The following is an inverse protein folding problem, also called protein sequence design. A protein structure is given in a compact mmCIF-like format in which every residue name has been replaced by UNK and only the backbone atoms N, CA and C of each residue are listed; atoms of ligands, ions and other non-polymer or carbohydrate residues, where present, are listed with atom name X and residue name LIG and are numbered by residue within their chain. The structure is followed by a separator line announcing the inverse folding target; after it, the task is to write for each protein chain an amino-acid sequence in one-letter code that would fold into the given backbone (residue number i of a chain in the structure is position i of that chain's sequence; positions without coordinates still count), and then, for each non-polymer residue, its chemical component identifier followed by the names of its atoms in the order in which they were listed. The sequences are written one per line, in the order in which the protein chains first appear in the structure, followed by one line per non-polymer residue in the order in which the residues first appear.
data_IF_742767619732
#
_entry.id   IF_742767619732
#
_cell.length_a   1.000
_cell.length_b   1.000
_cell.length_c   1.000
_cell.angle_alpha   90.00
_cell.angle_beta   90.00
_cell.angle_gamma   90.00
#
_symmetry.space_group_name_H-M   'P 1'
#
loop_
_entity.id
_entity.type
_entity.pdbx_description
1 polymer ?
#
# COMPACT_ATOMS: atom_id res chain seq x y z
N UNK A 1 34.15 4.85 -0.64
CA UNK A 1 33.22 5.43 -0.19
C UNK A 1 31.73 4.69 -0.38
N UNK A 2 31.19 3.83 1.11
CA UNK A 2 30.58 3.48 2.09
C UNK A 2 29.29 3.14 0.98
N UNK A 3 28.58 2.64 0.79
CA UNK A 3 27.08 2.88 0.03
C UNK A 3 26.40 3.38 1.21
N UNK A 4 25.94 4.30 1.36
CA UNK A 4 24.61 4.73 2.16
C UNK A 4 23.41 3.97 2.27
N UNK A 5 23.67 2.55 3.01
CA UNK A 5 22.57 1.95 3.17
C UNK A 5 21.02 3.03 3.68
N UNK A 6 20.36 3.01 2.55
CA UNK A 6 19.23 4.04 3.04
C UNK A 6 18.41 3.76 4.44
N UNK A 7 19.05 4.66 5.23
CA UNK A 7 18.14 4.91 6.54
C UNK A 7 17.25 3.96 6.47
N UNK A 8 16.70 3.49 7.58
CA UNK A 8 15.62 2.92 8.03
C UNK A 8 14.41 3.62 8.31
N UNK A 9 13.60 3.66 7.77
CA UNK A 9 12.24 4.69 8.17
C UNK A 9 12.06 4.58 9.56
N UNK A 10 11.57 5.48 10.51
CA UNK A 10 11.36 6.00 11.65
C UNK A 10 10.28 5.39 11.66
N UNK A 11 9.34 4.38 12.72
CA UNK A 11 8.28 4.11 13.16
C UNK A 11 7.57 3.52 11.69
N UNK A 12 8.04 2.34 11.26
CA UNK A 12 8.07 1.94 10.02
C UNK A 12 6.88 0.59 10.60
N UNK A 13 6.95 0.22 11.96
CA UNK A 13 6.20 -0.60 12.22
C UNK A 13 4.58 -0.28 11.72
N UNK A 14 4.43 0.79 12.17
CA UNK A 14 2.95 1.71 11.68
C UNK A 14 3.06 1.97 10.17
N UNK A 15 3.59 1.21 9.29
CA UNK A 15 3.75 1.13 7.47
C UNK A 15 2.91 0.02 7.58
N UNK A 16 1.75 0.65 6.64
CA UNK A 16 0.75 -0.87 5.88
C UNK A 16 1.04 -0.73 4.36
N UNK A 17 1.73 -1.79 3.90
CA UNK A 17 1.69 -2.19 2.60
C UNK A 17 0.65 -2.56 1.80
N UNK A 18 -0.75 -2.67 1.06
CA UNK A 18 -1.15 -2.86 0.79
C UNK A 18 -0.59 -3.63 -0.43
N UNK A 19 -1.00 -5.43 -0.98
CA UNK A 19 -0.48 -5.62 -2.50
C UNK A 19 -1.73 -6.79 -2.08
N UNK A 20 -1.97 -6.93 -3.86
CA UNK A 20 -2.23 -7.91 -4.40
C UNK A 20 -3.34 -7.79 -5.92
N UNK A 21 -3.45 -8.98 -6.94
CA UNK A 21 -3.25 -8.33 -7.88
C UNK A 21 -4.55 -7.36 -8.36
N UNK A 22 -4.49 -6.93 -9.75
CA UNK A 22 -5.65 -6.41 -10.40
C UNK A 22 -6.97 -7.06 -10.61
N UNK A 23 -7.79 -6.19 -10.35
CA UNK A 23 -9.20 -7.04 -9.74
C UNK A 23 -9.73 -7.24 -8.57
N UNK A 24 -8.71 -6.87 -7.51
CA UNK A 24 -8.77 -7.72 -6.28
C UNK A 24 -9.46 -6.69 -5.43
N UNK A 25 -9.67 -5.44 -6.05
CA UNK A 25 -10.41 -4.34 -5.40
C UNK A 25 -10.04 -3.64 -4.18
N UNK A 26 -8.88 -3.54 -4.22
CA UNK A 26 -7.90 -2.63 -3.33
C UNK A 26 -7.84 -1.45 -3.30
N UNK A 27 -8.26 -1.19 -4.21
CA UNK A 27 -8.79 0.93 -4.66
C UNK A 27 -10.05 1.34 -3.71
N UNK A 28 -11.14 0.36 -3.71
CA UNK A 28 -11.92 0.47 -3.39
C UNK A 28 -12.52 0.04 -1.73
N UNK A 29 -11.23 -1.01 -1.40
CA UNK A 29 -11.45 -1.31 0.07
C UNK A 29 -10.53 -0.36 0.84
N UNK A 30 -9.46 0.05 0.41
CA UNK A 30 -8.69 1.52 0.90
C UNK A 30 -9.53 2.88 0.84
N UNK A 31 -10.05 3.09 -0.31
CA UNK A 31 -11.07 4.07 -0.02
C UNK A 31 -11.95 3.74 1.73
N UNK A 32 -12.90 2.63 1.46
CA UNK A 32 -13.73 2.30 2.50
C UNK A 32 -12.78 1.98 3.82
N UNK A 33 -11.74 1.58 4.36
CA UNK A 33 -10.95 1.49 5.00
C UNK A 33 -10.20 2.97 5.54
N UNK A 34 -10.25 3.78 4.46
CA UNK A 34 -10.16 5.17 4.89
C UNK A 34 -10.59 6.20 5.74
N UNK A 35 -11.67 5.89 5.15
CA UNK A 35 -13.35 6.54 4.84
C UNK A 35 -13.79 5.90 6.72
N UNK A 36 -13.82 4.75 7.05
CA UNK A 36 -14.29 4.35 8.66
C UNK A 36 -12.86 4.47 9.23
N UNK A 37 -11.88 4.67 9.20
CA UNK A 37 -10.86 5.30 10.64
C UNK A 37 -10.93 6.72 10.27
N UNK A 38 -11.12 7.62 9.30
CA UNK A 38 -11.31 8.77 9.80
C UNK A 38 -12.36 9.65 10.32
N UNK A 39 -13.37 8.29 10.31
CA UNK A 39 -14.90 8.92 11.20
C UNK A 39 -14.66 8.51 12.80
N UNK A 40 -13.65 7.65 13.32
CA UNK A 40 -13.76 7.01 14.52
C UNK A 40 -12.08 8.17 15.02
N UNK A 41 -11.45 8.96 14.18
CA UNK A 41 -10.01 9.09 14.97
C UNK A 41 -9.03 9.36 13.24
N UNK A 42 -8.61 10.65 13.14
CA UNK A 42 -7.77 10.56 11.86
C UNK A 42 -5.94 10.19 12.34
N UNK A 43 -5.73 9.40 12.77
CA UNK A 43 -4.87 8.45 12.56
C UNK A 43 -4.44 7.79 11.43
N UNK A 44 -4.73 7.69 10.34
CA UNK A 44 -4.43 6.45 9.07
C UNK A 44 -4.29 7.58 8.04
N UNK A 45 -3.54 7.27 7.17
CA UNK A 45 -3.14 8.24 5.99
C UNK A 45 -3.04 7.86 4.56
N UNK A 46 -2.96 7.76 3.97
CA UNK A 46 -2.44 7.23 2.49
C UNK A 46 -1.35 7.54 1.46
N UNK A 47 -0.33 7.21 1.74
CA UNK A 47 0.70 7.49 0.40
C UNK A 47 0.67 7.55 -1.15
N UNK A 48 0.03 8.89 -1.28
CA UNK A 48 0.51 9.48 -2.57
C UNK A 48 1.66 8.88 -3.06
N UNK A 49 1.36 8.26 -4.36
CA UNK A 49 2.74 7.76 -5.47
C UNK A 49 2.94 8.33 -6.30
N UNK A 50 3.82 8.31 -6.90
CA UNK A 50 4.14 9.03 -8.17
C UNK A 50 4.77 8.19 -9.26
N UNK A 51 3.99 8.18 -10.23
CA UNK A 51 3.13 7.21 -11.10
C UNK A 51 3.79 7.84 -12.91
N UNK A 52 4.64 7.39 -13.25
CA UNK A 52 4.48 7.12 -15.07
C UNK A 52 3.23 7.15 -15.54
N UNK A 53 2.31 7.33 -15.34
CA UNK A 53 0.51 7.02 -16.06
C UNK A 53 0.74 8.81 -16.85
N UNK A 54 0.25 8.49 -18.10
CA UNK A 54 0.11 9.77 -18.32
C UNK A 54 -1.26 10.71 -17.97
N UNK A 55 -1.37 11.77 -17.80
CA UNK A 55 -2.57 12.51 -17.00
C UNK A 55 -4.07 12.42 -17.70
N UNK A 56 -3.93 12.51 -18.80
CA UNK A 56 -4.92 11.76 -19.65
C UNK A 56 -5.57 10.43 -19.08
N UNK A 57 -4.72 9.82 -18.65
CA UNK A 57 -5.23 8.35 -18.07
C UNK A 57 -5.41 8.34 -16.99
N UNK A 58 -5.11 9.67 -15.86
CA UNK A 58 -5.41 9.47 -14.41
C UNK A 58 -7.03 9.46 -13.82
N UNK A 59 -8.03 10.14 -14.98
CA UNK A 59 -9.49 10.26 -14.68
C UNK A 59 -9.77 8.81 -14.22
N UNK A 60 -10.63 8.57 -13.01
CA UNK A 60 -10.83 7.36 -11.89
C UNK A 60 -10.21 6.79 -11.83
N UNK A 61 -8.49 7.04 -12.13
CA UNK A 61 -7.23 6.04 -10.84
C UNK A 61 -7.34 7.03 -9.77
N UNK A 62 -6.97 5.84 -8.85
CA UNK A 62 -6.27 6.56 -7.44
C UNK A 62 -5.60 7.84 -7.55
N UNK A 63 -5.74 8.79 -6.58
CA UNK A 63 -4.89 9.78 -6.52
C UNK A 63 -3.15 9.70 -6.47
N UNK A 64 -2.94 10.20 -7.47
CA UNK A 64 -0.93 10.10 -7.51
C UNK A 64 -0.81 11.55 -7.84
N UNK A 65 0.98 11.50 -8.39
CA UNK A 65 1.32 12.53 -8.37
C UNK A 65 2.14 11.53 -9.98
N UNK A 66 1.60 12.64 -10.97
CA UNK A 66 1.87 11.98 -12.47
C UNK A 66 3.19 12.74 -12.29
N UNK A 67 4.19 11.60 -13.12
CA UNK A 67 5.79 12.19 -13.75
C UNK A 67 5.59 11.84 -15.01
N UNK A 68 6.90 12.20 -15.45
CA UNK A 68 7.33 11.82 -17.33
C UNK A 68 8.20 10.82 -16.96
N UNK A 69 8.91 10.01 -17.62
CA UNK A 69 9.98 8.75 -17.36
C UNK A 69 11.33 9.68 -17.21
N UNK A 70 11.25 10.78 -17.17
CA UNK A 70 12.47 11.86 -17.72
C UNK A 70 12.56 12.87 -15.99
N UNK A 71 11.28 12.86 -15.46
CA UNK A 71 11.09 13.61 -14.14
C UNK A 71 11.45 12.23 -13.48
N UNK A 72 10.58 11.17 -13.48
CA UNK A 72 11.04 10.15 -12.45
C UNK A 72 12.06 9.42 -12.10
N UNK A 73 13.18 9.57 -13.26
CA UNK A 73 14.66 9.15 -13.25
C UNK A 73 15.34 10.51 -12.42
N UNK A 74 15.38 11.57 -12.71
CA UNK A 74 15.48 12.84 -12.39
C UNK A 74 15.16 12.25 -10.43
N UNK A 75 13.81 12.66 -10.19
CA UNK A 75 13.91 11.83 -8.62
C UNK A 75 14.55 11.15 -8.34
N UNK A 76 14.76 9.56 -9.02
CA UNK A 76 15.49 8.69 -8.43
C UNK A 76 16.56 9.02 -8.52
N UNK A 77 17.51 10.00 -9.31
CA UNK A 77 19.15 10.05 -9.93
C UNK A 77 19.08 11.06 -8.01
N UNK A 78 18.46 12.19 -7.71
CA UNK A 78 18.07 12.88 -6.78
C UNK A 78 18.09 12.01 -5.34
N UNK A 79 17.78 11.09 -5.66
CA UNK A 79 17.59 10.21 -3.85
C UNK A 79 16.21 10.27 -3.13
N UNK A 80 15.04 11.66 -4.17
CA UNK A 80 14.01 11.77 -3.40
C UNK A 80 13.30 10.33 -3.90
N UNK A 81 13.24 9.94 -4.01
CA UNK A 81 12.09 7.84 -3.87
C UNK A 81 12.92 7.46 -2.47
N UNK A 82 11.67 7.04 -1.93
CA UNK A 82 12.43 6.18 -0.73
C UNK A 82 12.33 4.57 -1.37
N UNK A 83 11.47 4.01 -2.64
CA UNK A 83 10.96 3.02 -2.71
C UNK A 83 10.56 3.17 -3.95
N UNK A 84 10.56 2.20 -5.09
CA UNK A 84 10.38 2.52 -6.57
C UNK A 84 10.23 1.12 -6.85
N UNK A 85 9.37 0.26 -7.97
CA UNK A 85 9.07 -0.68 -8.62
C UNK A 85 8.45 -0.63 -10.14
N UNK A 86 8.58 -1.27 -10.82
CA UNK A 86 7.78 -1.39 -12.18
C UNK A 86 7.03 -2.12 -12.33
N UNK A 87 5.44 -1.81 -12.89
CA UNK A 87 4.34 -3.17 -13.32
C UNK A 87 3.76 -2.27 -14.24
N UNK A 88 3.41 -3.10 -15.05
CA UNK A 88 2.45 -2.91 -16.29
C UNK A 88 2.89 -1.81 -17.42
N UNK A 89 4.38 -1.88 -17.35
CA UNK A 89 5.03 -1.11 -17.84
C UNK A 89 5.35 0.43 -17.90
N UNK A 90 4.63 0.90 -16.61
CA UNK A 90 4.95 1.96 -15.88
C UNK A 90 5.93 2.07 -14.42
N UNK A 91 6.36 3.18 -14.46
CA UNK A 91 7.14 3.16 -12.96
C UNK A 91 6.42 3.45 -12.04
N UNK A 92 6.54 3.36 -10.48
CA UNK A 92 5.74 3.38 -9.42
C UNK A 92 6.81 3.92 -8.32
N UNK A 93 6.96 5.14 -7.89
CA UNK A 93 7.62 5.38 -6.76
C UNK A 93 6.72 6.25 -5.69
N UNK A 94 7.41 5.95 -4.41
CA UNK A 94 7.29 7.17 -3.36
C UNK A 94 7.97 7.74 -2.24
N UNK A 95 7.71 8.99 -3.00
CA UNK A 95 9.06 10.38 -2.12
C UNK A 95 8.89 9.69 -0.74
N UNK A 96 10.15 10.25 -0.25
CA UNK A 96 10.68 9.93 0.96
C UNK A 96 9.66 11.06 2.03
N UNK A 97 9.45 12.49 1.37
CA UNK A 97 8.26 12.82 2.07
C UNK A 97 7.05 12.39 2.57
N UNK A 98 6.52 11.12 1.91
CA UNK A 98 5.73 10.38 2.26
C UNK A 98 5.39 9.98 3.59
N UNK A 99 6.66 9.20 4.14
CA UNK A 99 6.67 8.69 5.26
C UNK A 99 6.96 9.44 6.40
N UNK A 100 7.60 10.87 6.23
CA UNK A 100 7.38 12.14 7.51
C UNK A 100 6.56 11.43 8.34
N UNK A 101 5.13 11.28 8.25
CA UNK A 101 3.87 11.10 9.32
C UNK A 101 4.33 9.66 9.96
N UNK A 102 5.38 8.58 9.52
CA UNK A 102 5.53 8.47 10.75
C UNK A 102 6.55 8.51 11.74
N UNK A 103 7.42 9.48 11.93
CA UNK A 103 8.02 10.37 12.89
C UNK A 103 6.93 10.59 13.40
N UNK A 104 5.84 10.82 13.41
CA UNK A 104 4.65 11.07 14.28
C UNK A 104 3.74 10.14 15.33
N UNK A 105 4.12 9.95 16.66
CA UNK A 105 3.27 8.96 17.51
C UNK A 105 1.52 8.49 17.25
N UNK A 106 1.69 7.76 17.16
CA UNK A 106 0.02 6.88 16.65
C UNK A 106 -0.45 7.45 15.48
N UNK A 107 1.09 8.12 14.68
CA UNK A 107 -0.08 8.02 12.90
C UNK A 107 0.75 7.43 12.22
N UNK A 108 -0.08 6.50 11.55
CA UNK A 108 -0.42 5.39 10.18
C UNK A 108 0.25 5.79 9.35
N UNK A 109 0.72 5.03 7.92
CA UNK A 109 1.11 5.26 7.01
C UNK A 109 0.15 4.09 6.15
N UNK A 110 -0.67 4.18 5.02
CA UNK A 110 -1.28 3.02 4.32
C UNK A 110 -0.67 3.36 2.65
N UNK A 111 -0.09 2.35 2.29
CA UNK A 111 1.07 2.35 1.34
C UNK A 111 -0.06 1.25 -0.01
N UNK A 112 -0.57 1.88 -1.11
CA UNK A 112 -1.05 0.66 -2.26
C UNK A 112 0.28 0.91 -3.19
N UNK A 113 0.79 -0.98 -2.84
CA UNK A 113 1.91 -1.48 -3.25
C UNK A 113 1.70 -2.56 -4.12
N UNK A 114 2.78 -3.09 -4.84
CA UNK A 114 2.77 -4.40 -5.64
C UNK A 114 3.92 -5.54 -4.54
N UNK A 115 3.49 -6.18 -5.28
CA UNK A 115 4.73 -7.90 -4.29
C UNK A 115 5.86 -7.27 -4.91
N UNK A 116 6.04 -6.85 -6.17
CA UNK A 116 7.44 -6.65 -6.69
C UNK A 116 8.29 -5.23 -5.47
N UNK A 117 7.33 -4.71 -5.32
CA UNK A 117 7.78 -3.49 -4.45
C UNK A 117 8.71 -4.15 -2.91
N UNK A 118 8.06 -5.37 -2.58
CA UNK A 118 7.82 -5.64 -1.22
C UNK A 118 9.67 -6.08 -0.85
N UNK A 119 10.45 -6.29 -1.69
CA UNK A 119 12.22 -6.63 -1.17
C UNK A 119 12.57 -5.31 -1.01
N UNK A 120 12.41 -4.37 -2.00
CA UNK A 120 13.19 -2.95 -1.97
C UNK A 120 12.44 -2.41 -0.26
N UNK A 121 11.07 -2.16 -0.12
CA UNK A 121 10.45 -1.58 1.17
C UNK A 121 10.84 -2.27 2.61
N UNK A 122 10.67 -3.67 2.67
CA UNK A 122 11.43 -4.46 3.77
C UNK A 122 12.60 -3.95 3.88
N UNK A 123 14.01 -3.54 3.18
CA UNK A 123 14.96 -2.80 3.00
C UNK A 123 15.06 -1.53 3.39
N UNK A 124 14.18 -0.96 3.63
CA UNK A 124 13.83 0.41 4.31
C UNK A 124 12.73 1.15 5.36
N UNK A 125 11.93 -0.36 5.24
CA UNK A 125 11.30 -0.33 6.50
C UNK A 125 10.84 -1.84 6.91
N UNK A 126 11.96 -2.72 7.38
CA UNK A 126 11.77 -3.67 7.65
C UNK A 126 10.95 -4.57 8.56
N UNK A 127 10.14 -3.86 9.49
CA UNK A 127 9.07 -4.12 10.30
C UNK A 127 7.17 -3.77 9.88
N UNK A 128 7.91 -3.45 8.52
CA UNK A 128 6.36 -3.05 7.60
C UNK A 128 5.55 -3.95 7.78
N UNK A 129 4.43 -3.85 7.63
CA UNK A 129 2.78 -4.71 7.74
C UNK A 129 2.42 -4.90 6.25
N UNK A 130 2.53 -6.07 5.81
CA UNK A 130 1.71 -6.77 4.45
C UNK A 130 0.58 -7.32 4.83
N UNK A 131 -0.13 -6.17 4.14
CA UNK A 131 -1.90 -6.79 4.10
C UNK A 131 -1.72 -7.11 2.53
N UNK A 132 -2.23 -8.52 2.38
CA UNK A 132 -2.98 -8.87 1.35
C UNK A 132 -3.97 -8.92 0.98
N UNK A 133 -4.82 -8.38 -0.06
CA UNK A 133 -5.99 -8.31 -0.46
C UNK A 133 -6.21 -9.03 -2.21
N UNK A 134 -7.01 -10.56 -1.82
CA UNK A 134 -7.08 -10.98 -3.36
C UNK A 134 -8.54 -11.63 -3.14
N UNK A 135 -8.65 -12.10 -3.86
CA UNK A 135 -9.78 -12.62 -5.18
C UNK A 135 -10.04 -14.22 -5.64
N UNK A 136 -10.90 -14.81 -5.38
CA UNK A 136 -10.85 -16.30 -6.03
C UNK A 136 -10.39 -16.21 -7.91
N UNK A 137 -10.07 -16.62 -8.65
CA UNK A 137 -9.49 -16.47 -9.94
C UNK A 137 -11.04 -16.07 -10.72
N UNK A 138 -11.89 -16.67 -10.69
CA UNK A 138 -12.92 -15.94 -11.29
C UNK A 138 -13.78 -15.02 -11.22
N UNK A 139 -13.67 -14.78 -9.84
CA UNK A 139 -13.96 -13.54 -9.46
C UNK A 139 -12.85 -12.14 -9.87
N UNK A 140 -11.78 -12.64 -9.88
CA UNK A 140 -10.95 -12.11 -10.44
C UNK A 140 -11.11 -11.39 -12.12
N UNK A 141 -11.72 -12.62 -13.03
CA UNK A 141 -11.79 -12.96 -14.43
C UNK A 141 -13.18 -11.97 -14.63
N UNK A 142 -14.23 -12.12 -13.93
CA UNK A 142 -15.43 -11.56 -14.08
C UNK A 142 -15.29 -9.93 -13.73
N UNK A 143 -14.32 -9.35 -13.28
CA UNK A 143 -14.29 -8.39 -12.73
C UNK A 143 -13.52 -7.10 -13.66
N UNK A 144 -12.36 -8.44 -13.91
CA UNK A 144 -11.35 -7.50 -15.78
C UNK A 144 -11.90 -7.63 -16.49
N UNK A 145 -13.05 -8.99 -17.01
CA UNK A 145 -14.40 -8.84 -18.16
C UNK A 145 -15.30 -7.56 -18.07
N UNK A 146 -15.69 -7.04 -16.79
CA UNK A 146 -16.69 -6.58 -16.34
C UNK A 146 -16.26 -4.71 -16.87
N UNK A 147 -14.63 -4.34 -17.16
CA UNK A 147 -14.28 -3.58 -17.40
C UNK A 147 -14.56 -2.94 -18.82
N UNK A 148 -14.34 -3.67 -19.62
CA UNK A 148 -14.31 -3.70 -21.20
C UNK A 148 -13.09 -2.97 -21.66
N UNK A 149 -12.35 -2.86 -21.09
CA UNK A 149 -10.93 -2.72 -21.66
C UNK A 149 -10.00 -3.10 -22.09
N UNK A 150 -10.43 -4.54 -21.90
CA UNK A 150 -9.21 -5.56 -21.77
C UNK A 150 -9.91 -6.77 -22.62
N UNK A 151 -9.12 -7.69 -23.89
CA UNK A 151 -9.23 -8.70 -24.12
C UNK A 151 -9.29 -9.78 -23.54
N UNK A 152 -9.31 -11.20 -23.74
CA UNK A 152 -9.47 -12.20 -23.13
C UNK A 152 -7.75 -12.83 -22.71
N UNK A 153 -7.30 -12.36 -23.83
CA UNK A 153 -5.64 -12.52 -23.71
C UNK A 153 -5.03 -11.73 -22.75
N UNK A 154 -5.08 -10.34 -22.58
CA UNK A 154 -4.50 -9.79 -21.52
C UNK A 154 -5.44 -10.03 -20.26
N UNK A 155 -6.35 -10.67 -20.33
CA UNK A 155 -7.34 -10.87 -18.96
C UNK A 155 -6.26 -12.35 -18.30
N UNK A 156 -6.35 -13.22 -19.11
CA UNK A 156 -5.76 -14.54 -18.99
C UNK A 156 -3.96 -14.26 -18.35
N UNK A 157 -3.47 -13.01 -19.17
CA UNK A 157 -2.03 -12.46 -18.51
C UNK A 157 -2.22 -11.70 -17.34
N UNK A 158 -3.10 -11.59 -16.68
CA UNK A 158 -3.27 -11.14 -15.57
C UNK A 158 -3.97 -11.57 -14.51
N UNK A 159 -4.47 -12.91 -14.69
CA UNK A 159 -4.37 -14.01 -13.92
C UNK A 159 -3.33 -14.90 -14.06
N UNK A 160 -2.74 -15.12 -14.74
CA UNK A 160 -1.16 -15.91 -14.71
C UNK A 160 -0.67 -15.03 -13.87
N UNK A 161 -0.32 -14.09 -13.69
CA UNK A 161 0.43 -12.77 -12.53
C UNK A 161 -0.21 -12.97 -11.60
N UNK A 162 -1.19 -13.55 -11.17
CA UNK A 162 -1.87 -13.03 -9.49
C UNK A 162 -0.92 -14.38 -8.62
N UNK A 163 -1.02 -15.33 -9.31
CA UNK A 163 -0.34 -16.55 -9.11
C UNK A 163 0.93 -16.93 -8.72
N UNK A 164 1.74 -15.90 -9.50
CA UNK A 164 3.19 -15.73 -9.28
C UNK A 164 3.35 -15.59 -7.66
N UNK A 165 4.92 -16.62 -7.29
CA UNK A 165 4.97 -16.59 -6.03
C UNK A 165 5.33 -15.28 -5.19
N UNK A 166 5.10 -15.06 -3.82
CA UNK A 166 5.31 -14.16 -3.51
C UNK A 166 7.22 -14.49 -3.25
N UNK A 167 7.77 -13.00 -3.36
CA UNK A 167 9.12 -13.04 -2.80
C UNK A 167 9.78 -13.61 -2.03
N UNK A 168 10.87 -14.03 -2.22
CA UNK A 168 11.53 -14.90 -1.38
C UNK A 168 11.58 -14.58 -0.02
N UNK A 169 11.27 -15.42 1.11
CA UNK A 169 11.12 -15.13 2.61
C UNK A 169 10.18 -13.74 2.83
N UNK A 170 9.19 -13.32 1.77
CA UNK A 170 8.20 -12.43 2.09
C UNK A 170 7.04 -12.83 2.39
N UNK A 171 6.09 -13.31 3.46
CA UNK A 171 4.70 -13.40 3.57
C UNK A 171 4.36 -12.17 3.74
N UNK A 172 2.87 -12.10 3.37
CA UNK A 172 1.44 -11.08 4.39
C UNK A 172 1.27 -11.62 5.80
N UNK A 173 1.56 -10.50 6.57
CA UNK A 173 1.05 -10.00 8.17
C UNK A 173 -0.56 -10.51 7.94
N UNK A 174 -1.36 -10.44 6.55
CA UNK A 174 -2.47 -10.37 6.55
C UNK A 174 -3.51 -10.97 5.37
N UNK A 175 -4.53 -11.88 5.15
CA UNK A 175 -4.72 -11.96 4.03
C UNK A 175 -6.29 -12.00 3.77
N UNK A 176 -6.95 -10.97 2.99
CA UNK A 176 -8.50 -10.57 3.02
C UNK A 176 -8.38 -10.85 1.83
N UNK A 177 -9.93 -12.23 1.30
CA UNK A 177 -10.69 -12.78 0.67
C UNK A 177 -11.79 -11.51 -0.20
N UNK A 178 -12.00 -10.82 -1.35
CA UNK A 178 -12.35 -9.88 -1.20
C UNK A 178 -13.43 -10.92 -2.88
N UNK A 179 -14.58 -11.57 -2.17
CA UNK A 179 -15.45 -12.72 -3.43
C UNK A 179 -16.23 -11.86 -3.30
N UNK A 180 -16.99 -11.45 -1.99
CA UNK A 180 -18.34 -11.05 -1.87
C UNK A 180 -18.40 -9.12 -2.01
N UNK A 181 -18.89 -8.95 -1.13
CA UNK A 181 -19.55 -8.00 -0.87
C UNK A 181 -18.46 -6.90 -0.38
N UNK A 182 -17.89 -5.62 -0.76
CA UNK A 182 -17.17 -5.05 -0.15
C UNK A 182 -17.39 -4.94 1.29
N UNK A 183 -18.54 -4.83 1.86
CA UNK A 183 -18.47 -4.78 3.42
C UNK A 183 -18.22 -5.91 4.33
N UNK A 184 -17.90 -7.16 3.81
CA UNK A 184 -17.63 -8.19 3.96
C UNK A 184 -15.64 -8.48 4.25
N UNK A 185 -15.04 -8.14 3.22
CA UNK A 185 -13.83 -7.51 3.22
C UNK A 185 -13.31 -6.69 3.68
N UNK A 186 -13.86 -5.34 4.01
CA UNK A 186 -13.84 -4.47 4.82
C UNK A 186 -14.16 -4.43 6.52
N UNK A 187 -15.10 -5.05 7.01
CA UNK A 187 -14.72 -6.14 8.12
C UNK A 187 -14.16 -7.13 8.96
N UNK A 188 -13.37 -7.57 7.57
CA UNK A 188 -11.96 -8.98 7.61
C UNK A 188 -10.54 -7.70 7.79
N UNK A 189 -10.71 -6.78 7.21
CA UNK A 189 -9.53 -5.39 7.30
C UNK A 189 -9.55 -4.82 8.32
N UNK A 190 -10.55 -4.48 9.09
CA UNK A 190 -11.15 -3.51 10.38
C UNK A 190 -10.84 -4.79 11.48
N UNK A 191 -11.10 -5.79 11.70
CA UNK A 191 -10.90 -6.55 12.97
C UNK A 191 -9.40 -6.89 12.87
N UNK A 192 -8.82 -6.89 11.12
CA UNK A 192 -6.70 -7.04 11.48
C UNK A 192 -6.54 -6.00 12.19
N UNK A 193 -6.72 -4.81 11.96
CA UNK A 193 -6.10 -3.27 11.82
C UNK A 193 -6.63 -2.76 13.48
N UNK A 194 -7.40 -2.91 13.92
CA UNK A 194 -7.97 -2.31 15.53
C UNK A 194 -6.62 -2.78 16.68
N UNK A 195 -6.73 -4.39 16.44
CA UNK A 195 -5.80 -4.84 17.04
C UNK A 195 -4.41 -4.22 17.17
N UNK A 196 -4.04 -4.46 16.08
CA UNK A 196 -2.19 -3.96 15.28
C UNK A 196 -2.41 -2.18 15.96
N UNK A 197 -3.71 -1.29 15.42
CA UNK A 197 -3.52 0.28 15.87
C UNK A 197 -3.48 0.31 17.52
N UNK A 198 -4.13 -0.28 18.50
CA UNK A 198 -4.19 -0.40 19.95
C UNK A 198 -2.78 -0.73 20.13
N UNK A 199 -1.82 -1.42 19.63
CA UNK A 199 -0.65 -1.94 20.43
C UNK A 199 0.16 -1.04 20.12
N UNK A 200 0.22 0.04 19.24
CA UNK A 200 1.11 0.87 18.63
C UNK A 200 0.91 2.51 18.70
N UNK A 201 -0.01 2.31 19.54
CA UNK A 201 -0.41 3.88 20.19
C UNK A 201 -0.03 3.57 21.87
N UNK A 202 1.20 4.49 21.62
CA UNK A 202 1.78 4.71 23.20
C UNK A 202 0.56 4.95 24.47
N UNK A 203 1.02 4.37 25.35
CA UNK A 203 0.24 4.98 26.66
C UNK A 203 0.10 6.49 26.79
N UNK A 204 -0.61 7.13 27.05
CA UNK A 204 -0.93 8.79 27.42
C UNK A 204 0.13 8.71 27.96
N UNK A 205 0.14 10.02 28.76
CA UNK A 205 1.25 10.51 30.09
C UNK A 205 0.27 10.01 31.02
N UNK A 206 1.00 9.06 31.96
CA UNK A 206 0.02 8.62 33.39
C UNK A 206 0.67 9.99 33.80
N UNK A 207 -0.50 11.01 34.06
CA UNK A 207 -0.30 12.24 34.83
C UNK A 207 -0.57 11.28 36.82
N UNK A 208 0.91 11.27 36.93
CA UNK A 208 0.77 10.78 38.01
C UNK A 208 0.56 12.01 39.10
N UNK A 209 -0.60 12.10 39.68
CA UNK A 209 -1.14 13.09 40.76
C UNK A 209 -0.77 12.42 42.10
N UNK A 210 0.29 13.50 42.32
CA UNK A 210 1.11 13.13 43.51
C UNK A 210 -0.07 13.62 44.61
N UNK A 211 -0.66 12.75 45.93
CA UNK A 211 -1.51 13.35 46.94
C UNK A 211 -0.74 14.10 48.14
N UNK A 212 -1.25 15.24 48.23
CA UNK A 212 -1.21 16.29 49.09
C UNK A 212 -1.58 15.36 50.66
#
# INVERSE_FOLDING_TARGET
MTPLHPAVLPGNERLVVVVGPSGAGKDSLLQAWLAQVRADTPTLQAARRSITRPASEAAGSEPHEPLSEAAFTAALLAGDMAVHWQAHGLHYGVRRGQFDVLSQPGQWLLLNGSRQALPALRHVAPDVKVLAITASPHVLAARLAGRGREDAAAVAARLARSQLPWPDGIQPDHTVVNDGALKGALASVLNWWWPLQAAATPAGPVTSAQPT
#
